data_IF_564829671171
#
_entry.id   IF_564829671171
#
_cell.length_a   1.000
_cell.length_b   1.000
_cell.length_c   1.000
_cell.angle_alpha   90.00
_cell.angle_beta   90.00
_cell.angle_gamma   90.00
#
_symmetry.space_group_name_H-M   'P 1'
#
loop_
_entity.id
_entity.type
_entity.pdbx_description
1 polymer ?
#
# COMPACT_ATOMS: atom_id res chain seq x y z
N UNK A 1 33.59 27.11 -32.82
CA UNK A 1 31.94 26.94 -32.14
C UNK A 1 31.90 25.60 -32.52
N UNK A 2 31.51 24.94 -30.90
CA UNK A 2 31.11 23.45 -30.79
C UNK A 2 30.47 23.47 -29.70
N UNK A 3 29.28 23.44 -29.62
CA UNK A 3 28.05 23.88 -28.41
C UNK A 3 27.95 22.31 -28.05
N UNK A 4 28.69 21.34 -26.77
CA UNK A 4 28.14 20.41 -26.83
C UNK A 4 27.07 19.95 -26.02
N UNK A 5 25.88 19.61 -26.49
CA UNK A 5 24.87 19.20 -25.91
C UNK A 5 24.78 18.28 -24.79
N UNK A 6 24.07 18.82 -23.53
CA UNK A 6 24.21 18.03 -22.15
C UNK A 6 23.64 17.20 -22.73
N UNK A 7 23.48 16.09 -22.15
CA UNK A 7 23.21 14.86 -22.33
C UNK A 7 21.74 14.68 -21.16
N UNK A 8 20.70 15.38 -21.49
CA UNK A 8 19.45 15.58 -20.71
C UNK A 8 19.11 14.35 -19.88
N UNK A 9 18.99 14.15 -18.65
CA UNK A 9 18.78 12.62 -18.25
C UNK A 9 17.44 12.39 -18.55
N UNK A 10 17.51 11.06 -18.95
CA UNK A 10 16.07 10.24 -18.51
C UNK A 10 14.78 10.55 -18.79
N UNK A 11 14.24 11.27 -19.93
CA UNK A 11 12.66 11.06 -20.23
C UNK A 11 11.95 11.25 -18.90
N UNK A 12 11.13 12.48 -18.62
CA UNK A 12 9.73 12.48 -17.87
C UNK A 12 9.05 11.48 -18.55
N UNK A 13 9.14 10.62 -17.31
CA UNK A 13 8.08 9.40 -17.52
C UNK A 13 6.76 9.80 -16.89
N UNK A 14 5.63 10.30 -17.66
CA UNK A 14 4.64 9.81 -17.37
C UNK A 14 4.22 8.88 -16.82
N UNK A 15 3.20 8.56 -15.77
CA UNK A 15 2.78 7.61 -15.43
C UNK A 15 3.46 6.74 -13.78
N UNK A 16 2.98 7.61 -12.96
CA UNK A 16 3.25 6.72 -11.63
C UNK A 16 1.69 6.41 -11.29
N UNK A 17 1.95 4.97 -12.39
CA UNK A 17 0.96 4.34 -12.05
C UNK A 17 0.92 3.45 -10.88
N UNK A 18 0.27 3.59 -9.85
CA UNK A 18 -0.10 2.69 -8.24
C UNK A 18 -0.73 1.76 -8.84
N UNK A 19 0.35 0.56 -8.74
CA UNK A 19 0.01 -0.69 -8.78
C UNK A 19 -0.39 -1.08 -7.36
N UNK A 20 -2.20 -1.95 -7.46
CA UNK A 20 -2.64 -1.87 -5.97
C UNK A 20 -3.47 -3.11 -6.26
N UNK A 21 -3.48 -3.61 -4.77
CA UNK A 21 -4.60 -5.06 -4.12
C UNK A 21 -3.24 -6.19 -5.14
N UNK A 22 -2.11 -6.77 -4.19
CA UNK A 22 -1.76 -7.96 -4.09
C UNK A 22 -2.74 -8.88 -3.17
N UNK A 23 -3.16 -10.27 -3.88
CA UNK A 23 -3.83 -10.93 -2.76
C UNK A 23 -3.09 -11.51 -1.70
N UNK A 24 -3.55 -11.51 -0.35
CA UNK A 24 -3.06 -12.22 0.85
C UNK A 24 -2.06 -13.13 1.30
N UNK A 25 -1.53 -13.86 -0.07
CA UNK A 25 -0.65 -14.62 0.04
C UNK A 25 0.90 -13.98 -0.68
N UNK A 26 0.92 -13.05 -1.21
CA UNK A 26 1.74 -12.93 -2.06
C UNK A 26 2.42 -10.68 -2.13
N UNK A 27 1.68 -10.92 -1.10
CA UNK A 27 1.78 -9.84 -0.65
C UNK A 27 3.41 -9.17 -0.74
N UNK A 28 4.29 -10.01 0.15
CA UNK A 28 6.02 -9.50 0.19
C UNK A 28 6.12 -9.29 -0.71
N UNK A 29 6.25 -10.64 -2.54
CA UNK A 29 7.03 -10.70 -3.44
C UNK A 29 6.65 -9.59 -4.50
N UNK A 30 4.77 -9.45 -4.34
CA UNK A 30 4.54 -8.44 -4.99
C UNK A 30 4.43 -6.49 -4.65
N UNK A 31 5.17 -6.15 -3.43
CA UNK A 31 5.96 -5.42 -3.09
C UNK A 31 7.36 -5.28 -3.28
N UNK A 32 8.08 -6.35 -3.36
CA UNK A 32 9.31 -6.09 -4.15
C UNK A 32 9.11 -5.43 -5.66
N UNK A 33 8.40 -6.72 -6.72
CA UNK A 33 7.76 -6.89 -7.97
C UNK A 33 7.72 -5.22 -8.53
N UNK A 34 6.89 -4.53 -7.27
CA UNK A 34 6.80 -3.14 -7.65
C UNK A 34 7.49 -2.16 -7.70
N UNK A 35 8.28 -2.23 -6.34
CA UNK A 35 9.54 -1.61 -6.40
C UNK A 35 10.40 -1.49 -7.25
N UNK A 36 11.13 -2.86 -7.73
CA UNK A 36 11.62 -2.93 -9.04
C UNK A 36 11.00 -2.45 -10.16
N UNK A 37 10.00 -2.70 -10.72
CA UNK A 37 9.48 -2.12 -11.86
C UNK A 37 8.92 -0.44 -11.72
N UNK A 38 10.06 0.53 -10.40
CA UNK A 38 9.67 1.87 -10.01
C UNK A 38 7.89 2.14 -9.96
N UNK A 39 7.24 1.78 -9.30
CA UNK A 39 5.46 1.34 -9.27
C UNK A 39 5.68 1.53 -7.88
N UNK A 40 4.55 2.62 -6.87
CA UNK A 40 4.54 2.51 -6.02
C UNK A 40 2.87 1.86 -5.82
N UNK A 41 3.76 0.96 -4.32
CA UNK A 41 3.06 0.05 -3.93
C UNK A 41 2.08 0.10 -2.63
N UNK A 42 0.39 0.63 -2.49
CA UNK A 42 -0.14 0.96 -1.70
C UNK A 42 -1.60 -0.29 -1.06
N UNK A 43 -0.90 -0.02 0.15
CA UNK A 43 -1.91 -1.28 0.70
C UNK A 43 -3.17 -0.76 1.82
N UNK A 44 -3.93 -1.26 1.87
CA UNK A 44 -5.44 -0.91 2.78
C UNK A 44 -5.19 -1.48 4.28
N UNK A 45 -5.03 -0.32 4.92
CA UNK A 45 -5.14 -0.07 5.96
C UNK A 45 -6.12 0.39 7.34
N UNK A 46 -6.81 -0.22 8.69
CA UNK A 46 -7.68 -0.04 9.04
C UNK A 46 -7.05 0.78 10.17
N UNK A 47 -7.10 2.23 10.42
CA UNK A 47 -7.28 2.48 11.42
C UNK A 47 -8.40 2.70 12.97
N UNK A 48 -7.68 2.60 14.09
CA UNK A 48 -8.77 2.03 15.38
C UNK A 48 -9.79 1.18 15.27
N UNK A 49 -9.16 -0.07 15.86
CA UNK A 49 -10.15 -1.01 16.16
C UNK A 49 -11.91 -0.82 16.89
N UNK A 50 -12.14 0.32 16.94
CA UNK A 50 -13.46 0.49 17.38
C UNK A 50 -14.76 0.43 16.01
N UNK A 51 -14.20 0.36 14.73
CA UNK A 51 -14.68 -0.23 13.73
C UNK A 51 -15.08 -2.09 13.86
N UNK A 52 -14.20 -2.77 14.25
CA UNK A 52 -14.35 -4.23 14.75
C UNK A 52 -15.32 -4.20 15.56
N UNK A 53 -16.53 -3.88 16.59
CA UNK A 53 -17.38 -3.72 17.34
C UNK A 53 -16.84 -5.03 18.28
N UNK A 54 -15.80 -5.37 18.42
CA UNK A 54 -15.28 -6.42 19.28
C UNK A 54 -15.57 -7.60 18.49
N UNK A 55 -16.00 -7.82 17.18
CA UNK A 55 -16.44 -9.01 16.68
C UNK A 55 -14.96 -9.57 15.29
N UNK A 56 -14.47 -10.84 15.67
CA UNK A 56 -13.68 -10.92 14.86
C UNK A 56 -14.08 -11.34 13.65
N UNK A 57 -15.21 -11.68 13.27
CA UNK A 57 -15.85 -11.83 11.74
C UNK A 57 -15.61 -10.32 11.05
N UNK A 58 -15.69 -9.52 11.79
CA UNK A 58 -16.15 -8.21 10.65
C UNK A 58 -14.01 -8.19 10.70
N UNK A 59 -13.56 -8.38 11.42
CA UNK A 59 -11.50 -8.77 11.45
C UNK A 59 -11.82 -9.69 10.05
N UNK A 60 -12.05 -10.57 10.07
CA UNK A 60 -12.14 -11.54 8.66
C UNK A 60 -12.32 -10.99 7.15
N UNK A 61 -13.51 -9.81 7.84
CA UNK A 61 -14.32 -9.55 6.56
C UNK A 61 -12.91 -8.65 5.67
N UNK A 62 -12.90 -7.74 6.93
CA UNK A 62 -11.14 -6.52 6.39
C UNK A 62 -10.41 -7.33 5.82
N UNK A 63 -9.57 -8.38 6.17
CA UNK A 63 -8.97 -9.87 5.56
C UNK A 63 -9.18 -9.67 4.67
N UNK A 64 -10.46 -10.00 4.07
CA UNK A 64 -11.31 -10.68 3.08
C UNK A 64 -10.95 -9.37 1.96
N UNK A 65 -11.51 -8.70 2.33
CA UNK A 65 -11.23 -7.03 1.50
C UNK A 65 -10.20 -6.50 1.09
N UNK A 66 -8.78 -7.42 1.89
CA UNK A 66 -7.48 -6.90 1.56
C UNK A 66 -6.35 -6.11 2.52
N UNK A 67 -7.86 -5.88 3.77
CA UNK A 67 -6.48 -5.65 4.79
C UNK A 67 -5.48 -6.22 5.21
N UNK A 68 -4.26 -5.15 5.47
CA UNK A 68 -3.05 -6.06 5.93
C UNK A 68 -2.27 -5.38 7.43
N UNK A 69 -2.95 -3.95 7.53
CA UNK A 69 -2.42 -3.64 8.69
C UNK A 69 -3.82 -2.81 9.49
N UNK A 70 -3.52 -2.95 10.92
CA UNK A 70 -4.81 -2.55 11.53
C UNK A 70 -4.21 -2.33 12.90
N UNK A 71 -4.24 -1.26 13.40
CA UNK A 71 -4.24 -0.50 14.79
C UNK A 71 -5.10 -0.79 15.51
N UNK A 72 -4.81 -1.06 16.49
CA UNK A 72 -5.61 -2.11 17.94
C UNK A 72 -6.78 -0.93 18.72
N UNK A 73 -5.64 0.70 18.44
CA UNK A 73 -6.47 1.92 18.82
C UNK A 73 -6.09 3.20 18.59
N UNK A 74 -6.89 4.15 18.46
CA UNK A 74 -6.69 5.21 17.96
C UNK A 74 -6.94 6.21 18.90
N UNK A 75 -7.34 7.41 18.76
CA UNK A 75 -7.56 8.46 19.66
C UNK A 75 -8.59 7.80 20.56
N UNK A 76 -9.37 7.09 20.45
CA UNK A 76 -10.51 6.27 22.02
C UNK A 76 -9.97 5.00 22.07
N UNK A 77 -10.29 4.86 23.35
CA UNK A 77 -9.88 3.30 24.13
C UNK A 77 -10.88 2.40 23.44
N UNK A 78 -10.64 1.06 23.69
CA UNK A 78 -11.84 0.17 22.89
C UNK A 78 -11.56 -1.31 24.17
N UNK A 79 -12.61 -1.60 24.04
CA UNK A 79 -13.35 -2.45 25.19
C UNK A 79 -12.58 -3.91 25.56
N UNK A 80 -11.57 -3.89 24.65
CA UNK A 80 -10.94 -5.38 24.88
C UNK A 80 -9.50 -5.16 25.23
#
# INVERSE_FOLDING_TARGET
MGWVEPSLPVALRPQQHTSLLCPSRDLAPAIHDAHQGGQIASLIGVEGGHTLGNSLAVLRMYYGLGARYLTLTHTCDTPW
#
